data_IF_636093168864
#
_entry.id   IF_636093168864
#
_cell.length_a   1.000
_cell.length_b   1.000
_cell.length_c   1.000
_cell.angle_alpha   90.00
_cell.angle_beta   90.00
_cell.angle_gamma   90.00
#
_symmetry.space_group_name_H-M   'P 1'
#
loop_
_entity.id
_entity.type
_entity.pdbx_description
1 polymer ?
#
# COMPACT_ATOMS: atom_id res chain seq x y z
N UNK A 1 18.08 -2.09 -17.26
CA UNK A 1 17.17 -2.55 -16.18
C UNK A 1 15.73 -1.86 -17.35
N UNK A 2 14.59 -2.93 -17.80
CA UNK A 2 13.36 -3.03 -17.73
C UNK A 2 12.91 -1.94 -16.63
N UNK A 3 11.90 -1.02 -16.85
CA UNK A 3 10.72 -0.25 -16.04
C UNK A 3 10.13 -1.10 -15.97
N UNK A 4 9.21 -1.00 -14.50
CA UNK A 4 7.89 -1.85 -14.33
C UNK A 4 6.61 -0.89 -14.68
N UNK A 5 6.01 -2.21 -15.50
CA UNK A 5 4.53 -1.41 -15.44
C UNK A 5 3.41 -0.94 -14.60
N UNK A 6 2.54 0.31 -15.51
CA UNK A 6 1.86 0.68 -13.94
C UNK A 6 1.16 -0.29 -13.08
N UNK A 7 0.49 -1.07 -13.83
CA UNK A 7 -0.06 -2.53 -12.94
C UNK A 7 0.38 -2.75 -12.06
N UNK A 8 1.89 -3.34 -12.62
CA UNK A 8 2.63 -4.29 -11.44
C UNK A 8 3.07 -3.01 -10.20
N UNK A 9 3.45 -1.86 -10.69
CA UNK A 9 3.26 -0.86 -9.47
C UNK A 9 2.15 -0.20 -8.80
N UNK A 10 1.45 -0.31 -9.27
CA UNK A 10 -0.07 -0.58 -7.99
C UNK A 10 -0.51 -1.48 -7.32
N UNK A 11 0.14 -2.62 -8.07
CA UNK A 11 -0.55 -4.49 -7.18
C UNK A 11 0.88 -4.32 -5.93
N UNK A 12 2.00 -3.56 -6.63
CA UNK A 12 2.90 -3.87 -5.53
C UNK A 12 2.59 -2.94 -4.51
N UNK A 13 2.38 -1.69 -4.60
CA UNK A 13 1.50 -0.37 -3.58
C UNK A 13 0.34 -1.04 -3.16
N UNK A 14 -0.33 -1.66 -3.68
CA UNK A 14 -1.37 -2.47 -2.75
C UNK A 14 -0.88 -3.56 -1.87
N UNK A 15 -0.04 -4.26 -2.13
CA UNK A 15 0.36 -5.22 -1.42
C UNK A 15 1.29 -5.16 -0.02
N UNK A 16 1.80 -3.18 -0.57
CA UNK A 16 2.97 -2.96 0.46
C UNK A 16 2.03 -2.00 1.63
N UNK A 17 0.85 -2.01 0.92
CA UNK A 17 -0.21 -0.85 2.22
C UNK A 17 -0.63 -2.23 3.06
N UNK A 18 -1.36 -3.42 2.27
CA UNK A 18 -1.65 -4.36 3.12
C UNK A 18 -1.03 -4.97 4.11
N UNK A 19 0.41 -5.22 3.67
CA UNK A 19 1.24 -6.04 4.70
C UNK A 19 1.27 -4.95 6.05
N UNK A 20 1.51 -3.72 5.35
CA UNK A 20 1.57 -2.42 6.26
C UNK A 20 -0.02 -2.38 7.48
N UNK A 21 -0.87 -2.64 7.26
CA UNK A 21 -2.30 -2.64 7.76
C UNK A 21 -2.75 -3.96 8.32
N UNK A 22 -2.01 -5.27 8.50
CA UNK A 22 -1.77 -6.76 8.89
C UNK A 22 -0.54 -5.89 10.06
N UNK A 23 0.63 -5.81 9.77
CA UNK A 23 1.81 -5.25 10.88
C UNK A 23 1.24 -4.28 11.60
N UNK A 24 0.45 -3.38 11.47
CA UNK A 24 -0.11 -2.24 12.16
C UNK A 24 -1.37 -3.09 13.57
N UNK A 25 -1.93 -3.80 12.90
CA UNK A 25 -2.88 -4.43 13.82
C UNK A 25 -2.44 -4.16 14.96
N UNK A 26 -3.15 -4.18 16.51
CA UNK A 26 -2.89 -5.10 17.86
C UNK A 26 -3.73 -6.36 17.70
N UNK A 27 -3.40 -6.97 18.52
CA UNK A 27 -3.57 -8.20 18.95
C UNK A 27 -2.39 -9.37 18.13
N UNK A 28 -2.53 -11.03 18.96
CA UNK A 28 -1.76 -11.44 18.57
C UNK A 28 -1.62 -11.86 16.77
N UNK A 29 -0.60 -12.46 16.59
CA UNK A 29 -0.51 -12.87 14.86
C UNK A 29 0.29 -13.89 14.84
N UNK A 30 -0.30 -15.09 13.95
CA UNK A 30 0.86 -16.08 14.04
C UNK A 30 2.44 -15.66 13.35
N UNK A 31 3.10 -15.81 13.82
CA UNK A 31 4.83 -15.70 13.15
C UNK A 31 4.56 -16.10 11.74
N UNK A 32 4.52 -17.41 10.93
CA UNK A 32 4.22 -17.44 9.81
C UNK A 32 3.67 -16.41 8.79
N UNK A 33 2.31 -15.96 8.89
CA UNK A 33 1.68 -14.83 8.52
C UNK A 33 2.40 -13.41 8.49
N UNK A 34 3.15 -13.42 9.81
CA UNK A 34 4.02 -11.91 9.97
C UNK A 34 5.52 -11.90 9.54
N UNK A 35 5.77 -13.15 9.40
CA UNK A 35 7.01 -13.49 8.48
C UNK A 35 6.67 -12.91 6.94
N UNK A 36 5.84 -13.91 6.11
CA UNK A 36 4.95 -13.60 4.89
C UNK A 36 4.94 -11.62 4.96
N UNK A 37 3.97 -11.47 5.74
CA UNK A 37 3.84 -9.99 5.71
C UNK A 37 4.50 -9.06 5.42
N UNK A 38 5.78 -9.27 6.68
CA UNK A 38 7.06 -8.63 6.24
C UNK A 38 8.05 -8.52 5.17
N UNK A 39 8.03 -9.66 4.53
CA UNK A 39 8.50 -10.44 2.98
C UNK A 39 7.68 -10.10 2.06
N UNK A 40 6.79 -9.56 1.65
CA UNK A 40 5.45 -8.86 0.91
C UNK A 40 5.94 -7.31 0.82
N UNK A 41 6.10 -6.87 1.97
CA UNK A 41 6.53 -5.75 2.44
C UNK A 41 7.94 -4.88 1.70
N UNK A 42 9.02 -5.79 2.09
CA UNK A 42 9.82 -5.31 1.86
C UNK A 42 10.26 -5.96 0.07
N UNK A 43 9.77 -7.26 -0.53
CA UNK A 43 9.46 -6.90 -2.04
C UNK A 43 9.13 -5.63 -2.50
N UNK A 44 7.91 -5.87 -1.71
CA UNK A 44 7.19 -4.34 -2.53
C UNK A 44 7.65 -2.99 -2.62
N UNK A 45 8.03 -2.57 -1.84
CA UNK A 45 9.15 -1.71 -0.61
C UNK A 45 10.48 -1.59 -2.18
N UNK A 46 10.85 -2.64 -2.48
CA UNK A 46 11.95 -2.58 -2.86
C UNK A 46 11.57 -2.52 -5.04
N UNK A 47 10.42 -2.97 -5.11
CA UNK A 47 10.27 -2.87 -6.80
C UNK A 47 10.04 -1.15 -6.72
N UNK A 48 8.98 -0.53 -5.70
CA UNK A 48 8.55 0.63 -5.84
C UNK A 48 9.62 1.66 -5.57
N UNK A 49 10.76 1.59 -4.61
CA UNK A 49 11.88 2.46 -4.87
C UNK A 49 12.38 2.43 -5.89
N UNK A 50 13.00 0.90 -6.57
CA UNK A 50 14.02 1.36 -8.06
C UNK A 50 13.31 1.84 -8.87
N UNK A 51 11.75 2.04 -9.18
CA UNK A 51 11.20 2.79 -9.58
C UNK A 51 10.33 4.33 -9.42
N UNK A 52 11.57 4.49 -8.33
CA UNK A 52 11.40 6.52 -8.09
C UNK A 52 10.81 6.68 -7.34
N UNK A 53 9.67 5.26 -6.56
CA UNK A 53 8.72 6.02 -5.34
C UNK A 53 9.15 5.55 -3.66
N UNK A 54 8.86 6.46 -2.83
CA UNK A 54 9.38 6.13 -1.83
C UNK A 54 8.27 6.09 -0.62
N UNK A 55 7.67 4.61 -0.63
CA UNK A 55 6.82 3.94 0.03
C UNK A 55 6.83 4.01 2.06
N UNK A 56 8.43 4.65 2.16
CA UNK A 56 8.50 5.29 3.65
C UNK A 56 7.73 6.59 4.07
N UNK A 57 7.51 7.74 2.77
CA UNK A 57 7.28 8.74 3.12
C UNK A 57 5.68 8.65 3.10
N UNK A 58 4.88 7.46 3.33
CA UNK A 58 3.60 7.17 2.47
C UNK A 58 3.13 8.24 3.96
N UNK A 59 1.72 8.94 2.91
CA UNK A 59 0.71 9.82 4.03
C UNK A 59 -0.96 9.33 3.68
N UNK A 60 -1.52 8.84 4.69
CA UNK A 60 -2.65 8.73 4.38
C UNK A 60 -3.51 10.07 4.11
N UNK A 61 -4.90 9.92 3.10
CA UNK A 61 -5.27 11.50 2.66
C UNK A 61 -6.08 11.32 3.61
N UNK A 62 -6.05 12.96 3.74
CA UNK A 62 -6.79 14.03 4.59
C UNK A 62 -7.94 13.89 4.06
N UNK A 63 -9.34 14.01 4.82
CA UNK A 63 -10.87 14.04 4.49
C UNK A 63 -11.23 15.06 3.76
N UNK A 64 -10.21 16.03 3.88
CA UNK A 64 -10.47 17.20 2.98
C UNK A 64 -9.89 17.52 1.63
N UNK A 65 -8.65 16.85 1.34
CA UNK A 65 -8.35 16.84 0.55
C UNK A 65 -8.83 17.18 -1.27
N UNK A 66 -9.16 17.97 -1.96
CA UNK A 66 -9.38 18.27 -3.05
C UNK A 66 -9.77 17.22 -4.31
N UNK A 67 -10.81 17.12 -4.41
CA UNK A 67 -11.13 15.81 -5.54
C UNK A 67 -10.79 15.82 -6.82
N UNK A 68 -10.13 17.28 -7.00
CA UNK A 68 -9.99 17.87 -8.62
C UNK A 68 -8.68 17.88 -8.80
N UNK A 69 -6.91 17.10 -8.40
CA UNK A 69 -7.03 16.95 -7.33
C UNK A 69 -7.18 15.68 -6.92
N UNK A 70 -8.14 15.16 -7.15
CA UNK A 70 -8.07 13.40 -7.30
C UNK A 70 -8.99 12.87 -6.25
N UNK A 71 -10.13 12.25 -7.38
CA UNK A 71 -11.54 12.21 -6.90
C UNK A 71 -11.81 11.46 -6.02
N UNK A 72 -13.38 11.34 -5.43
CA UNK A 72 -14.30 10.63 -4.73
C UNK A 72 -13.54 10.27 -3.25
N UNK A 73 -14.52 10.57 -2.12
CA UNK A 73 -14.28 10.02 -0.77
C UNK A 73 -15.40 9.17 -0.19
N UNK A 74 -14.99 7.52 0.07
CA UNK A 74 -16.21 6.48 0.21
C UNK A 74 -15.91 6.10 1.47
N UNK A 75 -16.24 5.84 2.23
CA UNK A 75 -16.59 4.92 3.75
C UNK A 75 -15.56 3.51 3.77
N UNK A 76 -14.93 3.79 5.02
CA UNK A 76 -13.41 2.58 4.52
C UNK A 76 -12.28 3.09 5.10
N UNK A 77 -11.35 2.63 5.09
CA UNK A 77 -9.54 2.32 5.80
C UNK A 77 -9.11 3.46 4.88
N UNK A 78 -8.78 4.38 5.71
CA UNK A 78 -8.06 5.63 5.23
C UNK A 78 -7.42 5.37 3.35
N UNK A 79 -7.32 5.53 2.30
CA UNK A 79 -6.38 5.78 1.10
C UNK A 79 -4.61 6.06 1.59
N UNK A 80 -4.08 5.44 1.41
CA UNK A 80 -2.69 5.58 1.16
C UNK A 80 -1.92 6.30 -0.43
N UNK A 81 -0.92 7.57 0.17
CA UNK A 81 -0.34 8.21 -1.04
C UNK A 81 0.77 7.22 -1.41
N UNK A 82 1.45 6.92 -1.99
CA UNK A 82 3.04 6.83 -2.18
C UNK A 82 3.47 7.60 -3.38
N UNK A 83 4.62 8.85 -2.96
CA UNK A 83 5.16 9.50 -3.44
C UNK A 83 5.67 9.03 -4.73
N UNK A 84 6.19 9.79 -5.96
CA UNK A 84 7.89 9.52 -6.32
C UNK A 84 8.53 10.68 -6.00
N UNK A 85 9.77 10.52 -6.00
CA UNK A 85 11.24 11.42 -5.76
C UNK A 85 11.65 12.26 -6.68
N UNK A 86 10.69 12.24 -7.75
CA UNK A 86 11.61 13.25 -8.82
C UNK A 86 10.57 13.62 -10.11
N UNK A 87 9.34 13.34 -9.82
CA UNK A 87 8.13 13.34 -11.02
C UNK A 87 7.19 13.91 -9.72
N UNK A 88 6.18 14.97 -10.45
CA UNK A 88 5.10 15.39 -10.05
C UNK A 88 3.93 14.20 -10.07
N UNK A 89 3.97 12.91 -9.65
CA UNK A 89 3.26 11.76 -9.49
C UNK A 89 3.20 11.47 -8.38
N UNK A 90 2.35 10.09 -7.92
CA UNK A 90 1.78 9.18 -6.64
C UNK A 90 0.87 8.18 -7.09
N UNK A 91 1.76 6.94 -6.57
CA UNK A 91 0.74 5.86 -6.58
C UNK A 91 -0.23 5.98 -5.78
N UNK A 92 -1.94 6.45 -5.94
CA UNK A 92 -2.94 6.03 -4.78
C UNK A 92 -3.61 4.83 -4.12
N UNK A 93 -3.28 4.26 -3.21
CA UNK A 93 -3.90 2.76 -2.89
C UNK A 93 -5.09 3.53 -2.20
N UNK A 94 -6.34 2.68 -2.82
CA UNK A 94 -7.75 2.67 -2.14
C UNK A 94 -7.56 1.54 -1.10
N UNK A 95 -8.13 2.69 0.47
CA UNK A 95 -7.49 1.96 1.77
C UNK A 95 -8.77 0.70 2.17
N UNK A 96 -10.01 0.40 1.07
CA UNK A 96 -10.41 -1.12 1.01
C UNK A 96 -10.48 -1.72 0.14
N UNK A 97 -9.48 -1.55 -0.88
CA UNK A 97 -8.98 -2.24 -1.77
C UNK A 97 -7.58 -3.59 -1.32
N UNK A 98 -6.81 -2.34 -0.23
CA UNK A 98 -5.38 -2.63 0.72
C UNK A 98 -6.12 -3.54 1.71
N UNK A 99 -7.60 -3.05 2.16
CA UNK A 99 -8.16 -3.78 3.55
C UNK A 99 -8.51 -5.14 3.02
N UNK A 100 -9.19 -5.17 1.64
CA UNK A 100 -9.75 -6.51 0.68
C UNK A 100 -7.96 -7.44 0.87
N UNK A 101 -7.17 -6.73 0.36
CA UNK A 101 -5.58 -7.80 0.13
C UNK A 101 -5.22 -8.18 1.74
N UNK A 102 -5.33 -7.39 2.47
CA UNK A 102 -4.88 -7.79 3.94
C UNK A 102 -5.62 -8.54 4.24
N UNK A 103 -7.01 -8.93 4.31
CA UNK A 103 -7.83 -10.14 4.83
C UNK A 103 -7.79 -11.33 4.23
N UNK A 104 -7.40 -11.18 2.96
CA UNK A 104 -7.49 -12.59 1.61
C UNK A 104 -6.11 -13.01 2.30
N UNK A 105 -5.07 -12.07 2.24
CA UNK A 105 -3.76 -12.80 2.54
C UNK A 105 -3.36 -13.03 4.16
N UNK A 106 -3.90 -12.43 5.03
CA UNK A 106 -3.48 -12.42 6.38
C UNK A 106 -4.78 -12.58 7.61
N UNK A 107 -5.80 -12.71 7.01
CA UNK A 107 -6.59 -12.68 8.22
C UNK A 107 -7.59 -14.17 7.56
N UNK A 108 -8.45 -14.53 6.53
CA UNK A 108 -8.84 -15.09 6.08
C UNK A 108 -8.45 -16.45 6.70
N UNK A 109 -7.42 -17.13 6.82
CA UNK A 109 -6.38 -18.14 7.09
C UNK A 109 -6.42 -18.48 8.68
N UNK A 110 -7.15 -17.95 9.87
CA UNK A 110 -7.69 -17.83 10.99
C UNK A 110 -8.52 -19.02 11.48
#
# INVERSE_FOLDING_TARGET
MEKATEDELLNSARDYVAANMYLGRKGEKRESVKAHAKERLTQSSELLQQNGFLPHLRSNVPPGADPSNYLASLGGVQDVLIPHGKDNKAIRVNGNSAWEICRKLYLGSL
#
